data_IF_709350637604
#
_entry.id   IF_709350637604
#
_cell.length_a   1.000
_cell.length_b   1.000
_cell.length_c   1.000
_cell.angle_alpha   90.00
_cell.angle_beta   90.00
_cell.angle_gamma   90.00
#
_symmetry.space_group_name_H-M   'P 1'
#
loop_
_entity.id
_entity.type
_entity.pdbx_description
1 polymer ?
#
# COMPACT_ATOMS: atom_id res chain seq x y z
N UNK A 1 15.60 23.85 -48.94
CA UNK A 1 15.09 24.44 -47.66
C UNK A 1 13.41 24.35 -47.30
N UNK A 2 13.00 23.31 -46.95
CA UNK A 2 12.10 22.60 -45.78
C UNK A 2 11.93 21.67 -45.32
N UNK A 3 11.96 21.23 -44.20
CA UNK A 3 12.18 19.91 -43.36
C UNK A 3 11.02 20.41 -42.32
N UNK A 4 9.56 19.26 -42.15
CA UNK A 4 8.77 19.32 -41.63
C UNK A 4 8.42 18.09 -40.69
N UNK A 5 8.41 17.74 -39.91
CA UNK A 5 7.89 16.91 -38.87
C UNK A 5 7.20 15.88 -39.46
N UNK A 6 8.20 14.66 -38.84
CA UNK A 6 7.42 13.20 -38.50
C UNK A 6 7.17 13.49 -37.45
N UNK A 7 5.61 13.06 -37.35
CA UNK A 7 5.01 12.62 -36.13
C UNK A 7 5.50 11.57 -35.37
N UNK A 8 6.13 11.54 -34.49
CA UNK A 8 6.61 10.62 -33.39
C UNK A 8 5.52 10.93 -32.28
N UNK A 9 4.44 9.44 -33.00
CA UNK A 9 3.34 8.85 -31.72
C UNK A 9 4.34 8.11 -30.50
N UNK A 10 4.34 8.78 -29.31
CA UNK A 10 4.76 8.20 -28.27
C UNK A 10 3.51 7.00 -27.74
N UNK A 11 3.87 5.95 -28.19
CA UNK A 11 3.25 4.34 -27.43
C UNK A 11 3.27 4.98 -25.93
N UNK A 12 2.53 5.36 -25.14
CA UNK A 12 2.49 4.92 -23.64
C UNK A 12 2.37 3.34 -23.55
N UNK A 13 4.10 2.87 -23.30
CA UNK A 13 4.49 1.74 -23.37
C UNK A 13 3.89 0.62 -21.63
N UNK A 14 2.49 0.15 -22.18
CA UNK A 14 2.05 -1.00 -21.35
C UNK A 14 3.08 -1.91 -20.54
N UNK A 15 3.01 -1.33 -18.82
CA UNK A 15 4.10 -1.79 -18.22
C UNK A 15 3.24 -3.10 -17.87
N UNK A 16 4.78 -4.14 -19.00
CA UNK A 16 4.31 -5.59 -18.50
C UNK A 16 4.30 -6.09 -17.05
N UNK A 17 2.94 -6.84 -16.74
CA UNK A 17 2.35 -7.49 -15.33
C UNK A 17 3.31 -8.62 -15.28
N UNK A 18 4.75 -8.16 -14.57
CA UNK A 18 5.42 -9.12 -13.96
C UNK A 18 6.77 -8.40 -14.19
N UNK A 19 7.38 -7.53 -13.40
CA UNK A 19 8.46 -7.23 -12.97
C UNK A 19 8.86 -7.45 -11.99
N UNK A 20 9.45 -8.56 -11.96
CA UNK A 20 10.13 -9.05 -10.38
C UNK A 20 11.00 -7.66 -10.45
N UNK A 21 10.84 -6.90 -9.90
CA UNK A 21 12.05 -5.88 -9.08
C UNK A 21 13.80 -6.50 -8.83
N UNK A 22 14.66 -6.28 -9.22
CA UNK A 22 15.62 -7.26 -8.82
C UNK A 22 16.11 -6.82 -7.08
N UNK A 23 17.09 -7.81 -6.54
CA UNK A 23 17.44 -7.38 -5.37
C UNK A 23 17.94 -6.03 -4.89
N UNK A 24 16.92 -5.26 -3.93
CA UNK A 24 18.11 -3.97 -4.00
C UNK A 24 18.74 -4.02 -2.84
N UNK A 25 20.07 -3.57 -2.38
CA UNK A 25 21.03 -3.76 -1.56
C UNK A 25 20.91 -2.19 -0.52
N UNK A 26 21.19 -2.65 0.62
CA UNK A 26 21.25 -1.19 1.38
C UNK A 26 22.07 -0.56 1.22
N UNK A 27 22.33 0.98 1.16
CA UNK A 27 23.83 1.54 1.11
C UNK A 27 23.94 1.79 2.27
N UNK A 28 25.57 1.85 3.12
CA UNK A 28 26.07 2.07 4.31
C UNK A 28 25.17 3.39 5.00
N UNK A 29 24.54 3.68 6.11
CA UNK A 29 23.80 4.58 6.33
C UNK A 29 22.07 5.06 6.16
N UNK A 30 22.06 3.69 5.01
CA UNK A 30 20.57 3.89 4.80
C UNK A 30 20.02 3.58 5.50
N UNK A 31 19.04 3.32 6.28
CA UNK A 31 17.65 2.87 7.15
C UNK A 31 16.94 2.34 6.15
N UNK A 32 16.24 0.81 6.21
CA UNK A 32 15.23 0.03 6.12
C UNK A 32 13.85 0.73 5.62
N UNK A 33 13.88 1.94 6.93
CA UNK A 33 12.39 3.01 6.46
C UNK A 33 12.61 3.69 5.45
N UNK A 34 13.80 4.28 5.73
CA UNK A 34 14.00 5.16 4.22
C UNK A 34 13.83 4.42 3.04
N UNK A 35 14.68 3.72 2.84
CA UNK A 35 14.16 2.25 1.71
C UNK A 35 13.01 2.32 1.15
N UNK A 36 11.83 1.78 2.00
CA UNK A 36 10.78 1.70 2.14
C UNK A 36 9.67 3.02 1.96
N UNK A 37 10.22 4.02 2.66
CA UNK A 37 9.48 5.72 1.96
C UNK A 37 9.36 5.77 0.68
N UNK A 38 10.87 5.51 -0.05
CA UNK A 38 11.05 5.79 -1.41
C UNK A 38 10.94 4.63 -2.22
N UNK A 39 10.16 3.72 -1.77
CA UNK A 39 9.57 2.63 -2.73
C UNK A 39 8.06 2.46 -2.56
N UNK A 40 7.88 2.52 -1.11
CA UNK A 40 6.26 2.14 -1.02
C UNK A 40 5.79 3.47 -0.80
N UNK A 41 6.49 4.61 -0.71
CA UNK A 41 5.98 5.78 0.00
C UNK A 41 5.48 6.15 1.48
N UNK A 42 6.05 4.98 2.35
CA UNK A 42 5.68 5.29 3.85
C UNK A 42 6.86 4.07 4.54
N UNK A 43 7.53 4.59 5.71
CA UNK A 43 8.39 3.82 6.21
C UNK A 43 8.26 2.80 7.16
N UNK A 44 6.72 2.89 6.61
CA UNK A 44 6.09 1.63 8.17
C UNK A 44 6.16 0.12 7.33
N UNK A 45 6.26 0.18 5.98
CA UNK A 45 6.25 -0.83 5.13
C UNK A 45 7.96 -1.56 5.68
N UNK A 46 8.96 -1.21 6.36
CA UNK A 46 10.22 -1.64 6.66
C UNK A 46 9.65 -2.79 7.40
N UNK A 47 9.35 -3.02 8.29
CA UNK A 47 8.67 -4.07 9.01
C UNK A 47 8.31 -5.78 8.49
N UNK A 48 7.12 -5.33 7.17
CA UNK A 48 6.95 -6.18 6.29
C UNK A 48 8.06 -6.36 5.58
N UNK A 49 8.79 -5.45 4.91
CA UNK A 49 9.75 -6.12 3.87
C UNK A 49 10.83 -6.86 4.86
N UNK A 50 11.29 -6.73 6.06
CA UNK A 50 12.11 -7.11 6.97
C UNK A 50 11.30 -9.17 7.13
N UNK A 51 10.01 -9.22 7.30
CA UNK A 51 9.55 -10.10 7.45
C UNK A 51 9.82 -11.14 6.01
N UNK A 52 9.42 -10.43 4.88
CA UNK A 52 9.42 -11.31 3.96
C UNK A 52 11.24 -11.45 3.39
N UNK A 53 12.03 -10.91 3.98
CA UNK A 53 13.19 -11.11 4.07
C UNK A 53 14.01 -12.10 4.82
N UNK A 54 13.15 -12.78 5.43
CA UNK A 54 13.35 -13.66 6.72
C UNK A 54 14.26 -12.60 8.35
N UNK A 55 13.95 -11.35 8.04
CA UNK A 55 14.41 -10.66 9.47
C UNK A 55 13.31 -10.77 10.33
N UNK A 56 13.43 -10.92 12.11
CA UNK A 56 12.48 -11.37 12.78
C UNK A 56 12.06 -9.22 12.92
N UNK A 57 12.74 -8.55 12.33
CA UNK A 57 12.14 -6.93 12.96
C UNK A 57 13.58 -6.27 11.54
N UNK A 58 12.67 -5.43 11.55
CA UNK A 58 13.00 -3.89 10.62
C UNK A 58 14.83 -4.02 10.96
N UNK A 59 15.34 -3.54 12.26
CA UNK A 59 16.44 -2.86 13.12
C UNK A 59 17.25 -4.40 13.04
N UNK A 60 17.02 -5.61 12.47
CA UNK A 60 18.20 -6.54 12.41
C UNK A 60 18.28 -6.69 10.95
N UNK A 61 17.88 -5.53 10.09
CA UNK A 61 18.61 -5.69 8.39
C UNK A 61 19.70 -4.56 8.66
N UNK A 62 20.79 -5.00 8.16
CA UNK A 62 22.18 -4.53 7.61
C UNK A 62 22.22 -3.37 6.58
N UNK A 63 23.34 -2.74 6.61
CA UNK A 63 23.86 -1.88 5.58
C UNK A 63 24.48 -3.56 4.51
N UNK A 64 24.47 -3.52 3.68
CA UNK A 64 24.94 -4.76 2.15
C UNK A 64 24.55 -5.83 2.40
N UNK A 65 23.10 -5.91 2.81
CA UNK A 65 22.18 -6.58 2.68
C UNK A 65 21.52 -7.02 1.28
N UNK A 66 21.05 -7.73 0.84
CA UNK A 66 20.76 -7.97 -0.61
C UNK A 66 18.97 -8.55 0.14
N UNK A 67 17.73 -7.44 -0.52
CA UNK A 67 16.29 -7.35 -0.01
C UNK A 67 15.81 -7.48 -1.15
N UNK A 68 15.01 -8.74 -0.89
CA UNK A 68 13.58 -8.68 -2.07
C UNK A 68 12.58 -7.37 -1.67
N UNK A 69 12.26 -6.82 -2.35
CA UNK A 69 11.49 -5.61 -1.98
C UNK A 69 10.04 -5.90 -3.62
N UNK A 70 9.39 -6.68 -3.17
CA UNK A 70 8.52 -7.43 -3.87
C UNK A 70 7.04 -6.14 -4.37
N UNK A 71 6.53 -6.33 -4.86
CA UNK A 71 5.36 -5.58 -5.23
C UNK A 71 4.02 -5.91 -4.38
N UNK A 72 3.70 -5.31 -3.77
CA UNK A 72 2.62 -5.54 -2.65
C UNK A 72 1.73 -6.21 -3.16
N UNK A 73 1.12 -6.52 -4.34
CA UNK A 73 0.44 -7.77 -4.68
C UNK A 73 1.36 -9.22 -5.04
N UNK A 74 2.24 -8.60 -4.98
CA UNK A 74 3.14 -10.50 -5.40
C UNK A 74 3.09 -10.90 -4.06
N UNK A 75 3.30 -9.98 -2.69
CA UNK A 75 3.44 -10.32 -1.51
C UNK A 75 2.51 -11.41 -1.14
N UNK A 76 1.14 -10.87 -1.30
CA UNK A 76 0.33 -11.82 -1.43
C UNK A 76 0.16 -13.29 -1.69
N UNK A 77 0.65 -13.54 -2.83
CA UNK A 77 1.10 -14.83 -3.04
C UNK A 77 2.07 -15.45 -2.62
N UNK A 78 3.14 -14.54 -2.67
CA UNK A 78 4.43 -15.59 -1.80
C UNK A 78 4.29 -16.09 -0.74
N UNK A 79 3.08 -15.41 0.24
CA UNK A 79 3.26 -15.52 1.78
C UNK A 79 1.98 -17.06 1.60
N UNK A 80 1.17 -17.48 0.64
CA UNK A 80 0.80 -18.69 0.77
C UNK A 80 -0.91 -18.68 1.68
N UNK A 81 -1.47 -17.04 1.32
CA UNK A 81 -2.52 -17.05 2.24
C UNK A 81 -3.44 -17.70 1.56
N UNK A 82 -4.85 -18.52 1.67
CA UNK A 82 -6.06 -19.41 1.74
C UNK A 82 -7.48 -18.65 1.61
N UNK A 83 -8.70 -19.09 1.15
CA UNK A 83 -9.52 -18.91 1.84
C UNK A 83 -9.56 -17.22 1.73
N UNK A 84 -10.83 -17.04 2.61
CA UNK A 84 -10.82 -15.64 3.17
C UNK A 84 -9.57 -14.79 3.77
N UNK A 85 -8.47 -15.23 3.94
CA UNK A 85 -7.31 -15.08 4.62
C UNK A 85 -7.01 -14.20 2.71
N UNK A 86 -6.80 -15.15 2.33
CA UNK A 86 -6.68 -14.14 0.66
C UNK A 86 -6.83 -13.43 0.62
N UNK A 87 -8.24 -13.21 0.20
CA UNK A 87 -9.17 -12.12 0.18
C UNK A 87 -8.73 -11.10 0.81
N UNK A 88 -8.61 -11.00 1.83
CA UNK A 88 -8.45 -9.99 2.81
C UNK A 88 -6.93 -9.18 2.43
N UNK A 89 -6.20 -10.01 2.34
CA UNK A 89 -4.38 -9.95 2.11
C UNK A 89 -4.16 -9.32 1.00
N UNK A 90 -5.29 -10.02 -0.38
CA UNK A 90 -5.59 -9.03 -1.71
C UNK A 90 -6.23 -7.84 -2.02
N UNK A 91 -7.06 -7.53 -1.56
CA UNK A 91 -7.63 -6.34 -1.23
C UNK A 91 -7.14 -5.14 -0.27
N UNK A 92 -6.31 -5.81 0.42
CA UNK A 92 -5.76 -4.70 1.50
C UNK A 92 -3.96 -4.52 0.22
N UNK A 93 -3.47 -5.77 -0.54
CA UNK A 93 -2.63 -5.43 -1.12
C UNK A 93 -2.62 -4.00 -1.89
N UNK A 94 -3.92 -4.85 -3.15
CA UNK A 94 -4.46 -3.70 -3.59
C UNK A 94 -5.06 -1.76 -3.34
N UNK A 95 -5.61 -2.14 -2.51
CA UNK A 95 -5.78 -0.64 -1.59
C UNK A 95 -4.35 0.35 -1.35
N UNK A 96 -3.10 -0.47 -1.06
CA UNK A 96 -2.48 -0.07 -0.55
C UNK A 96 -1.08 0.17 -1.75
N UNK A 97 -1.40 -0.32 -3.00
CA UNK A 97 -0.47 -0.01 -4.45
C UNK A 97 -1.12 1.04 -5.13
N UNK A 98 -2.62 0.83 -4.88
CA UNK A 98 -3.53 1.78 -6.04
C UNK A 98 -3.62 3.18 -4.88
N UNK A 99 -3.30 3.21 -3.44
CA UNK A 99 -3.04 4.45 -2.85
C UNK A 99 -1.42 5.16 -3.27
N UNK A 100 0.03 3.86 -3.22
CA UNK A 100 0.93 4.69 -3.96
C UNK A 100 0.96 5.03 -5.24
N UNK A 101 0.04 4.51 -6.30
CA UNK A 101 -0.23 5.08 -7.36
C UNK A 101 -1.15 6.30 -7.63
N UNK A 102 -1.80 6.79 -6.43
CA UNK A 102 -2.70 7.77 -6.44
C UNK A 102 -2.04 8.80 -5.83
N UNK A 103 -0.89 8.81 -5.14
CA UNK A 103 -0.22 9.34 -3.94
C UNK A 103 0.09 11.27 -4.55
N UNK A 104 0.54 11.15 -5.66
CA UNK A 104 1.24 12.21 -6.59
C UNK A 104 -0.08 13.14 -6.70
N UNK A 105 -0.87 12.69 -7.04
CA UNK A 105 -2.44 13.66 -7.32
C UNK A 105 -2.78 13.57 -6.13
N UNK A 106 -2.90 13.05 -5.11
CA UNK A 106 -3.51 12.98 -3.69
C UNK A 106 -3.04 13.76 -3.25
N UNK A 107 -1.43 14.08 -2.63
CA UNK A 107 -0.87 15.40 -2.37
C UNK A 107 -0.76 16.63 -2.79
N UNK A 108 -1.31 16.53 -4.18
CA UNK A 108 -1.40 17.84 -4.88
C UNK A 108 -2.49 18.50 -4.35
N UNK A 109 -3.72 17.30 -4.64
CA UNK A 109 -5.02 17.80 -4.35
C UNK A 109 -4.95 18.47 -2.74
N UNK A 110 -4.69 17.52 -1.60
CA UNK A 110 -4.40 17.90 -0.55
C UNK A 110 -3.71 19.20 -0.16
N UNK A 111 -2.36 19.64 -0.64
CA UNK A 111 -1.43 20.82 -0.43
C UNK A 111 -2.42 22.13 -0.87
N UNK A 112 -3.50 22.19 -2.32
CA UNK A 112 -4.19 23.22 -2.44
C UNK A 112 -5.72 23.08 -1.77
N UNK A 113 -5.80 22.11 -1.08
CA UNK A 113 -7.11 22.76 -0.12
C UNK A 113 -7.12 23.27 0.94
N UNK A 114 -8.57 24.60 1.13
CA UNK A 114 -8.70 24.76 1.99
C UNK A 114 -9.10 23.91 3.14
N UNK A 115 -8.87 23.35 4.40
CA UNK A 115 -8.94 22.92 5.33
C UNK A 115 -10.60 23.04 6.01
N UNK A 116 -11.22 24.16 5.51
CA UNK A 116 -12.64 24.39 5.82
C UNK A 116 -13.61 24.32 4.71
N UNK A 117 -12.99 23.91 3.10
CA UNK A 117 -13.83 23.81 2.13
C UNK A 117 -13.85 22.15 1.97
N UNK A 118 -15.36 22.30 2.12
CA UNK A 118 -15.65 20.59 1.59
C UNK A 118 -15.98 20.61 0.28
N UNK A 119 -14.71 21.25 -1.13
CA UNK A 119 -14.60 20.58 -1.93
C UNK A 119 -14.04 19.06 -2.60
N UNK A 120 -14.79 18.40 -3.10
CA UNK A 120 -13.92 17.64 -3.52
C UNK A 120 -12.89 17.25 -4.53
N UNK A 121 -12.36 16.30 -4.67
CA UNK A 121 -10.82 16.17 -4.95
C UNK A 121 -11.56 15.93 -6.80
N UNK A 122 -11.16 16.41 -8.10
CA UNK A 122 -10.81 16.05 -9.56
C UNK A 122 -11.94 14.45 -9.52
N UNK A 123 -12.74 14.13 -10.24
CA UNK A 123 -14.03 13.06 -10.35
C UNK A 123 -13.13 11.50 -10.30
N UNK A 124 -11.99 11.54 -11.30
CA UNK A 124 -11.07 10.44 -11.56
C UNK A 124 -10.42 10.14 -10.22
N UNK A 125 -9.93 11.12 -9.39
CA UNK A 125 -9.22 10.88 -7.84
C UNK A 125 -10.13 10.69 -7.39
N UNK A 126 -11.35 11.14 -6.70
CA UNK A 126 -12.28 11.11 -6.15
C UNK A 126 -13.30 9.62 -6.35
N UNK A 127 -13.06 8.69 -7.87
CA UNK A 127 -13.55 7.43 -7.73
C UNK A 127 -12.28 6.87 -7.53
N UNK A 128 -11.53 6.94 -7.82
CA UNK A 128 -10.38 5.84 -7.65
C UNK A 128 -10.20 5.49 -5.61
N UNK A 129 -10.49 7.11 -4.98
CA UNK A 129 -10.24 6.77 -3.40
C UNK A 129 -11.17 6.05 -2.94
N UNK A 130 -12.90 6.27 -3.82
CA UNK A 130 -13.53 5.44 -3.45
C UNK A 130 -13.55 3.61 -3.67
N UNK A 131 -12.99 3.35 -4.76
CA UNK A 131 -12.65 2.40 -5.12
C UNK A 131 -11.82 1.39 -4.36
N UNK A 132 -10.64 2.50 -3.91
CA UNK A 132 -9.71 1.69 -3.03
C UNK A 132 -10.28 1.34 -0.94
N UNK A 133 -11.29 2.40 -1.41
CA UNK A 133 -12.55 2.15 0.22
C UNK A 133 -13.15 1.07 0.10
N UNK A 134 -13.82 0.47 -1.26
CA UNK A 134 -14.06 -0.37 -1.32
C UNK A 134 -13.51 -1.64 -0.87
N UNK A 135 -12.43 -1.54 -1.57
CA UNK A 135 -10.78 -2.38 -1.11
C UNK A 135 -11.07 -3.16 0.56
N UNK A 136 -10.93 -1.92 0.65
CA UNK A 136 -10.31 -2.01 2.48
C UNK A 136 -11.54 -2.78 3.14
N UNK A 137 -13.16 -2.25 2.77
CA UNK A 137 -14.46 -3.00 3.69
C UNK A 137 -14.33 -3.71 2.89
N UNK A 138 -13.74 -4.71 1.78
CA UNK A 138 -13.74 -5.75 1.44
C UNK A 138 -12.88 -6.70 2.48
N UNK A 139 -11.79 -6.06 3.09
CA UNK A 139 -10.25 -6.74 3.54
C UNK A 139 -10.89 -6.98 4.82
N UNK A 140 -11.92 -5.87 5.75
CA UNK A 140 -12.07 -6.09 6.82
C UNK A 140 -13.45 -6.86 6.83
N UNK A 141 -14.23 -6.99 6.24
CA UNK A 141 -15.15 -8.17 5.42
C UNK A 141 -14.38 -9.56 5.89
N UNK A 142 -13.40 -9.94 4.84
CA UNK A 142 -12.91 -11.03 4.57
C UNK A 142 -12.53 -11.59 5.84
N UNK A 143 -11.77 -10.94 6.74
CA UNK A 143 -11.27 -10.87 7.90
C UNK A 143 -12.68 -11.31 9.30
N UNK A 144 -13.60 -10.72 9.15
CA UNK A 144 -14.23 -11.13 9.95
C UNK A 144 -14.88 -12.61 9.35
N UNK A 145 -15.03 -12.72 8.42
CA UNK A 145 -15.54 -14.50 7.18
C UNK A 145 -14.63 -15.50 7.67
N UNK A 146 -13.30 -15.30 8.69
CA UNK A 146 -12.20 -16.28 8.41
C UNK A 146 -12.61 -17.21 9.42
N UNK A 147 -12.37 -18.53 8.26
CA UNK A 147 -13.18 -19.81 9.42
C UNK A 147 -12.69 -19.77 10.86
N UNK A 148 -13.43 -20.17 11.58
CA UNK A 148 -12.33 -20.24 13.03
C UNK A 148 -11.40 -21.22 13.07
N UNK A 149 -11.30 -22.16 12.38
CA UNK A 149 -10.45 -22.94 12.41
C UNK A 149 -9.18 -22.53 12.08
N UNK A 150 -8.72 -21.54 11.05
CA UNK A 150 -7.93 -20.70 10.76
C UNK A 150 -7.05 -19.56 11.60
N UNK A 151 -7.59 -20.19 13.23
CA UNK A 151 -7.21 -18.77 13.70
C UNK A 151 -8.00 -17.66 14.25
N UNK A 152 -7.96 -16.69 15.24
CA UNK A 152 -8.61 -15.73 15.53
C UNK A 152 -7.88 -14.47 14.74
N UNK A 153 -8.72 -14.24 13.65
CA UNK A 153 -8.05 -12.82 12.58
C UNK A 153 -7.46 -12.47 13.49
N UNK A 154 -6.39 -11.13 13.15
CA UNK A 154 -5.37 -9.74 13.86
C UNK A 154 -6.40 -8.83 13.60
N UNK A 155 -7.18 -8.51 14.84
CA UNK A 155 -8.30 -7.48 15.00
C UNK A 155 -8.13 -6.30 15.03
N UNK A 156 -6.16 -5.86 14.91
CA UNK A 156 -5.64 -4.72 15.12
C UNK A 156 -5.46 -4.61 13.26
N UNK A 157 -5.30 -5.09 12.51
CA UNK A 157 -5.73 -5.26 10.98
C UNK A 157 -7.19 -4.68 10.55
N UNK A 158 -8.06 -5.00 11.37
CA UNK A 158 -9.48 -4.80 10.91
C UNK A 158 -9.96 -3.68 11.66
N UNK A 159 -9.25 -2.98 12.36
CA UNK A 159 -9.48 -1.64 12.60
C UNK A 159 -8.82 -0.89 12.33
N UNK A 160 -7.68 -1.14 11.39
CA UNK A 160 -6.28 -0.81 10.71
C UNK A 160 -7.23 -0.19 9.03
N UNK A 161 -7.74 -1.40 8.92
CA UNK A 161 -8.81 -1.45 7.47
C UNK A 161 -9.96 -0.39 7.65
N UNK A 162 -10.94 -0.57 8.58
CA UNK A 162 -12.12 0.37 8.77
C UNK A 162 -11.44 1.87 9.00
N UNK A 163 -10.20 2.18 9.44
CA UNK A 163 -9.92 3.72 9.44
C UNK A 163 -9.46 4.21 8.14
N UNK A 164 -8.42 3.22 7.79
CA UNK A 164 -8.44 3.54 6.10
C UNK A 164 -9.71 3.84 5.32
N UNK A 165 -10.39 2.72 4.77
CA UNK A 165 -11.88 2.71 4.33
C UNK A 165 -12.85 4.36 5.02
N UNK A 166 -12.58 4.64 6.22
CA UNK A 166 -12.96 6.01 6.31
C UNK A 166 -12.39 7.02 5.80
N UNK A 167 -11.09 6.85 6.28
CA UNK A 167 -10.13 8.51 5.98
C UNK A 167 -10.07 8.34 4.16
N UNK A 168 -10.17 7.41 3.08
CA UNK A 168 -10.58 7.64 1.96
C UNK A 168 -11.74 8.37 0.97
N UNK A 169 -12.54 7.96 2.55
CA UNK A 169 -14.19 8.17 2.21
C UNK A 169 -14.39 10.34 2.35
N UNK A 170 -13.11 10.04 3.78
CA UNK A 170 -13.45 11.78 3.80
C UNK A 170 -12.71 12.43 2.52
N UNK A 171 -11.35 11.61 2.29
CA UNK A 171 -11.13 12.44 1.38
C UNK A 171 -11.31 12.30 0.31
N UNK A 172 -12.15 11.55 -0.46
CA UNK A 172 -12.78 11.58 -1.25
C UNK A 172 -14.34 12.80 -1.36
N UNK A 173 -14.93 12.74 -0.23
CA UNK A 173 -15.46 14.30 0.06
C UNK A 173 -14.99 15.87 -0.07
N UNK A 174 -13.80 15.55 0.05
CA UNK A 174 -13.08 16.90 -0.04
C UNK A 174 -12.82 17.00 1.78
N UNK A 175 -13.25 16.31 2.25
CA UNK A 175 -12.83 16.07 3.89
C UNK A 175 -11.13 16.20 4.13
N UNK A 176 -9.96 16.97 3.96
CA UNK A 176 -9.16 17.67 4.07
C UNK A 176 -8.56 17.70 6.10
N UNK A 177 -8.11 17.03 6.87
CA UNK A 177 -8.26 17.22 8.39
C UNK A 177 -6.80 18.27 7.98
N UNK A 178 -5.79 17.43 7.82
CA UNK A 178 -4.15 18.19 7.33
C UNK A 178 -3.35 17.59 6.40
N UNK A 179 -2.70 18.84 5.88
CA UNK A 179 -2.06 18.53 4.31
C UNK A 179 -1.19 17.35 4.54
N UNK A 180 -0.42 17.22 5.68
CA UNK A 180 0.88 16.06 5.76
C UNK A 180 0.37 15.03 6.47
N UNK A 181 -0.95 14.94 7.29
CA UNK A 181 -1.35 13.76 7.70
C UNK A 181 -2.54 12.62 7.52
N UNK A 182 -3.12 13.49 6.30
CA UNK A 182 -4.19 12.19 6.10
C UNK A 182 -3.20 11.24 5.19
N UNK A 183 -2.79 11.31 4.34
CA UNK A 183 -2.06 10.54 3.39
C UNK A 183 -1.29 10.03 4.06
N UNK A 184 -0.33 10.11 4.63
CA UNK A 184 0.31 9.81 5.70
C UNK A 184 0.10 8.23 6.90
N UNK A 185 -1.23 9.05 7.59
CA UNK A 185 -2.40 7.52 7.92
C UNK A 185 -2.57 6.53 7.11
N UNK A 186 -3.16 7.17 6.02
CA UNK A 186 -3.55 5.86 5.17
C UNK A 186 -2.73 5.09 4.54
N UNK A 187 -1.46 5.49 4.29
CA UNK A 187 0.01 4.52 4.31
C UNK A 187 0.60 3.56 5.40
N UNK A 188 0.31 4.73 6.30
CA UNK A 188 0.65 3.87 7.67
C UNK A 188 -0.53 2.40 7.73
N UNK A 189 -1.51 2.65 8.29
CA UNK A 189 -2.49 1.70 8.30
C UNK A 189 -2.59 0.37 7.57
N UNK A 190 -2.41 0.84 5.92
CA UNK A 190 -2.13 -0.09 5.33
C UNK A 190 -0.82 -1.09 5.18
N UNK A 191 0.48 -0.33 5.71
CA UNK A 191 1.48 -1.05 6.05
C UNK A 191 1.22 -1.82 7.28
N UNK A 192 1.05 -1.20 7.87
CA UNK A 192 0.97 -1.93 8.99
C UNK A 192 -0.42 -3.42 9.19
N UNK A 193 -1.54 -2.77 8.12
CA UNK A 193 -2.65 -4.24 8.29
C UNK A 193 -2.08 -5.55 7.80
N UNK A 194 -0.73 -4.79 6.43
CA UNK A 194 -0.25 -6.06 5.92
C UNK A 194 0.63 -6.62 6.74
N UNK A 195 1.49 -5.87 7.40
CA UNK A 195 2.67 -6.41 8.77
C UNK A 195 1.53 -7.80 9.38
N UNK A 196 0.11 -7.21 9.81
CA UNK A 196 -0.25 -7.89 10.66
C UNK A 196 -0.73 -9.61 10.08
N UNK A 197 -1.07 -9.01 9.28
CA UNK A 197 -1.68 -10.34 8.49
C UNK A 197 -0.27 -11.37 8.01
N UNK A 198 0.67 -10.81 7.67
CA UNK A 198 2.10 -11.76 7.44
C UNK A 198 2.15 -12.17 8.36
N UNK A 199 2.15 -11.66 9.84
CA UNK A 199 2.81 -12.51 11.15
C UNK A 199 1.63 -13.46 11.92
N UNK A 200 0.16 -13.05 11.43
CA UNK A 200 -0.85 -13.98 11.75
C UNK A 200 -0.92 -15.45 10.87
N UNK A 201 -0.28 -14.94 9.47
CA UNK A 201 -0.46 -16.37 8.92
C UNK A 201 0.73 -17.20 8.74
N UNK A 202 2.03 -16.73 9.78
CA UNK A 202 2.67 -17.52 10.13
C UNK A 202 2.81 -18.00 11.31
N UNK A 203 2.15 -17.34 11.70
CA UNK A 203 2.09 -18.18 13.46
C UNK A 203 0.72 -19.18 13.08
N UNK A 204 0.16 -19.06 11.99
CA UNK A 204 -0.56 -20.20 12.24
C UNK A 204 -0.21 -21.45 11.40
N UNK A 205 1.06 -21.19 11.20
CA UNK A 205 1.62 -22.90 10.36
C UNK A 205 2.53 -23.67 11.76
N UNK A 206 2.05 -23.40 12.79
CA UNK A 206 2.55 -24.63 13.67
C UNK A 206 1.70 -25.90 13.91
#
# INVERSE_FOLDING_TARGET
MTNALLLGLLAVGAVDAGTVRGPVVLKPGQTLGVLCRQEYGNEHYAELIALINGAESSAKVKAGQRLALPLLGELVAAEGFTGQAKVAAQNTAEAAQGLLEVQAPLKAFIAGHDPKGMQPPPAELAATLRALQGKALAAAKALDEVAPDAGTPPKAAVFKLHRVADGLLQLARGQVVSPDYDQFILEQDLALALTELVKWRRKGQH
#
